data_IF_917619597083
#
_entry.id   IF_917619597083
#
_cell.length_a   1.000
_cell.length_b   1.000
_cell.length_c   1.000
_cell.angle_alpha   90.00
_cell.angle_beta   90.00
_cell.angle_gamma   90.00
#
_symmetry.space_group_name_H-M   'P 1'
#
loop_
_entity.id
_entity.type
_entity.pdbx_description
1 polymer ?
#
# COMPACT_ATOMS: atom_id res chain seq x y z
N UNK A 1 18.54 -27.47 29.52
CA UNK A 1 16.97 -27.48 29.37
C UNK A 1 16.95 -25.99 29.27
N UNK A 2 16.19 -25.40 28.62
CA UNK A 2 15.61 -24.03 28.36
C UNK A 2 15.30 -23.47 26.86
N UNK A 3 15.99 -23.48 26.11
CA UNK A 3 15.81 -23.48 24.87
C UNK A 3 14.67 -23.39 23.62
N UNK A 4 13.58 -24.26 23.89
CA UNK A 4 12.43 -25.33 23.02
C UNK A 4 11.30 -23.92 23.90
N UNK A 5 10.86 -24.23 25.27
CA UNK A 5 9.82 -22.96 25.72
C UNK A 5 9.72 -21.66 25.48
N UNK A 6 10.88 -21.21 25.00
CA UNK A 6 11.08 -19.49 24.17
C UNK A 6 9.55 -19.79 23.20
N UNK A 7 10.17 -20.51 22.43
CA UNK A 7 9.32 -20.81 21.48
C UNK A 7 8.24 -21.04 20.67
N UNK A 8 7.87 -22.02 22.04
CA UNK A 8 6.13 -22.26 21.87
C UNK A 8 5.74 -21.30 22.33
N UNK A 9 6.03 -20.37 23.59
CA UNK A 9 5.73 -19.09 23.86
C UNK A 9 5.03 -17.90 23.03
N UNK A 10 6.22 -17.67 21.94
CA UNK A 10 6.03 -16.84 21.19
C UNK A 10 5.20 -17.52 19.79
N UNK A 11 5.26 -18.64 19.81
CA UNK A 11 4.28 -19.17 18.47
C UNK A 11 3.14 -18.70 19.02
N UNK A 12 2.45 -19.31 20.31
CA UNK A 12 1.34 -19.20 20.81
C UNK A 12 0.55 -17.82 21.00
N UNK A 13 1.64 -16.63 21.13
CA UNK A 13 1.07 -15.56 20.71
C UNK A 13 1.38 -14.76 19.71
N UNK A 14 2.01 -15.64 18.75
CA UNK A 14 2.15 -14.80 17.04
C UNK A 14 0.53 -15.39 16.39
N UNK A 15 -0.04 -16.54 17.06
CA UNK A 15 -1.01 -16.96 16.42
C UNK A 15 -2.54 -16.32 16.85
N UNK A 16 -2.39 -15.14 17.88
CA UNK A 16 -3.66 -14.51 18.56
C UNK A 16 -3.52 -12.98 17.94
N UNK A 17 -2.14 -12.94 17.15
CA UNK A 17 -2.14 -11.66 15.91
C UNK A 17 -3.03 -11.86 14.71
N UNK A 18 -3.59 -12.46 14.70
CA UNK A 18 -4.39 -13.22 12.86
C UNK A 18 -5.35 -12.28 12.01
N UNK A 19 -5.31 -10.85 12.95
CA UNK A 19 -6.44 -9.91 11.97
C UNK A 19 -5.17 -8.48 11.13
N UNK A 20 -4.46 -8.52 12.09
CA UNK A 20 -3.22 -7.21 11.92
C UNK A 20 -2.35 -7.03 10.64
N UNK A 21 -1.97 -8.83 10.48
CA UNK A 21 -0.92 -9.12 9.12
C UNK A 21 -1.52 -8.93 8.13
N UNK A 22 -2.91 -8.23 7.94
CA UNK A 22 -3.31 -8.29 6.42
C UNK A 22 -2.90 -6.57 6.70
N UNK A 23 -2.79 -5.84 7.67
CA UNK A 23 -2.28 -4.64 7.06
C UNK A 23 -0.73 -3.75 7.04
N UNK A 24 0.02 -5.39 7.15
CA UNK A 24 1.34 -4.71 6.71
C UNK A 24 1.53 -5.27 5.73
N UNK A 25 0.87 -6.47 4.70
CA UNK A 25 0.80 -6.79 3.73
C UNK A 25 0.32 -5.67 2.41
N UNK A 26 -0.51 -4.58 3.09
CA UNK A 26 -1.19 -4.00 2.42
C UNK A 26 0.05 -2.77 2.51
N UNK A 27 0.54 -2.44 2.92
CA UNK A 27 1.48 -1.31 3.71
C UNK A 27 2.78 -1.94 2.80
N UNK A 28 3.60 -2.99 2.93
CA UNK A 28 4.34 -3.27 2.03
C UNK A 28 4.30 -3.23 0.63
N UNK A 29 2.78 -3.50 -0.08
CA UNK A 29 2.46 -3.36 -1.44
C UNK A 29 2.56 -2.22 -1.74
N UNK A 30 1.81 -1.02 -0.82
CA UNK A 30 1.54 0.44 -1.47
C UNK A 30 3.17 0.75 -1.10
N UNK A 31 4.14 0.63 -0.37
CA UNK A 31 5.42 1.65 -0.42
C UNK A 31 6.55 0.81 -1.75
N UNK A 32 6.08 -0.65 -2.21
CA UNK A 32 6.49 -0.68 -3.47
C UNK A 32 6.20 -0.32 -4.65
N UNK A 33 4.97 0.30 -4.50
CA UNK A 33 4.34 1.04 -5.91
C UNK A 33 4.61 1.83 -5.82
N UNK A 34 4.47 3.18 -4.87
CA UNK A 34 5.22 3.88 -4.42
C UNK A 34 6.61 4.36 -5.19
N UNK A 35 7.95 3.06 -4.77
CA UNK A 35 9.03 3.39 -5.13
C UNK A 35 9.09 2.86 -6.63
N UNK A 36 8.28 1.88 -7.17
CA UNK A 36 7.89 2.10 -8.39
C UNK A 36 7.56 3.04 -9.26
N UNK A 37 6.37 4.10 -8.75
CA UNK A 37 6.00 5.13 -9.35
C UNK A 37 7.50 6.24 -9.85
N UNK A 38 7.35 6.36 -8.42
CA UNK A 38 8.67 7.36 -8.09
C UNK A 38 9.88 6.93 -9.02
N UNK A 39 10.21 5.88 -9.26
CA UNK A 39 11.79 5.53 -9.91
C UNK A 39 11.03 4.94 -11.49
N UNK A 40 9.94 5.24 -11.88
CA UNK A 40 9.25 5.43 -13.12
C UNK A 40 9.34 6.15 -14.46
N UNK A 41 9.39 7.20 -13.38
CA UNK A 41 9.99 9.13 -14.10
C UNK A 41 8.36 9.15 -14.56
N UNK A 42 7.24 8.74 -14.07
CA UNK A 42 5.83 9.00 -14.39
C UNK A 42 4.92 7.83 -15.21
N UNK A 43 5.70 6.82 -15.00
CA UNK A 43 5.02 5.64 -15.74
C UNK A 43 3.99 4.83 -15.10
N UNK A 44 2.31 5.40 -15.25
CA UNK A 44 1.71 4.97 -14.45
C UNK A 44 1.26 3.41 -14.22
N UNK A 45 0.51 2.98 -13.03
CA UNK A 45 0.41 1.40 -12.42
C UNK A 45 -0.80 1.31 -12.45
N UNK A 46 -0.81 0.43 -13.69
CA UNK A 46 -2.54 0.24 -13.57
C UNK A 46 -2.91 -0.91 -12.36
N UNK A 47 -4.21 -0.82 -12.23
CA UNK A 47 -4.23 -1.64 -10.75
C UNK A 47 -5.59 -2.23 -11.11
N UNK A 48 -6.15 -3.57 -11.07
CA UNK A 48 -7.43 -4.51 -10.82
C UNK A 48 -7.54 -5.23 -10.13
N UNK A 49 -9.11 -5.78 -9.56
CA UNK A 49 -9.39 -6.56 -8.72
C UNK A 49 -9.26 -6.47 -7.42
N UNK A 50 -8.46 -7.37 -6.36
CA UNK A 50 -8.38 -7.17 -4.71
C UNK A 50 -7.33 -5.94 -4.58
N UNK A 51 -6.19 -5.82 -5.54
CA UNK A 51 -5.36 -4.45 -5.13
C UNK A 51 -5.88 -2.88 -4.84
N UNK A 52 -7.07 -3.13 -6.24
CA UNK A 52 -7.87 -1.87 -6.03
C UNK A 52 -8.19 -1.25 -4.06
N UNK A 53 -8.77 -2.19 -3.46
CA UNK A 53 -9.13 -2.03 -1.76
C UNK A 53 -7.40 -1.16 -1.79
N UNK A 54 -6.56 -2.06 -1.56
CA UNK A 54 -4.93 -1.76 -0.80
C UNK A 54 -4.71 -0.57 -2.11
N UNK A 55 -4.61 -0.04 -3.26
CA UNK A 55 -4.67 0.99 -3.84
C UNK A 55 -5.66 2.21 -3.01
N UNK A 56 -6.65 2.29 -2.94
CA UNK A 56 -7.67 3.06 -2.14
C UNK A 56 -7.27 3.35 -1.09
N UNK A 57 -6.42 2.81 -0.61
CA UNK A 57 -6.03 3.22 1.23
C UNK A 57 -4.77 4.12 1.00
N UNK A 58 -3.81 3.37 -0.12
CA UNK A 58 -2.31 3.92 0.00
C UNK A 58 -2.59 5.33 -0.31
N UNK A 59 -4.16 5.61 -1.33
CA UNK A 59 -4.59 6.97 -1.62
C UNK A 59 -5.30 8.03 -0.61
N UNK A 60 -5.94 6.99 0.26
CA UNK A 60 -6.33 7.95 1.54
C UNK A 60 -5.34 8.77 2.23
N UNK A 61 -3.87 7.63 2.71
CA UNK A 61 -2.81 8.05 3.59
C UNK A 61 -1.94 8.72 2.25
N UNK A 62 -2.05 9.42 1.20
CA UNK A 62 -0.89 10.33 0.39
C UNK A 62 0.08 9.76 0.42
N UNK A 63 0.23 8.10 0.03
CA UNK A 63 1.37 7.38 -0.25
C UNK A 63 1.60 7.36 -1.99
N UNK A 64 0.08 7.72 -2.76
CA UNK A 64 -0.01 8.10 -4.27
C UNK A 64 -1.30 8.55 -4.48
N UNK A 65 -1.43 8.76 -6.05
CA UNK A 65 -3.35 9.16 -6.01
C UNK A 65 -3.61 7.86 -6.72
N UNK A 66 -5.43 7.47 -7.00
CA UNK A 66 -5.88 7.06 -7.91
C UNK A 66 -6.60 7.88 -8.98
N UNK A 67 -6.04 7.31 -10.30
CA UNK A 67 -6.53 8.23 -11.70
C UNK A 67 -7.81 7.11 -12.38
N UNK A 68 -8.81 7.64 -13.02
CA UNK A 68 -9.19 6.93 -13.99
C UNK A 68 -8.86 7.14 -15.32
N UNK A 69 -8.49 6.36 -16.46
CA UNK A 69 -8.41 6.44 -17.47
C UNK A 69 -9.61 5.40 -18.15
N UNK A 70 -10.38 5.55 -19.07
CA UNK A 70 -10.67 4.54 -19.90
C UNK A 70 -12.03 4.00 -19.00
N UNK A 71 -12.37 3.80 -17.47
CA UNK A 71 -12.81 3.61 -16.85
C UNK A 71 -11.62 2.10 -16.10
N UNK A 72 -10.74 2.37 -16.24
CA UNK A 72 -9.42 1.47 -15.52
C UNK A 72 -8.66 2.73 -14.50
N UNK A 73 -8.75 1.69 -13.31
CA UNK A 73 -7.80 2.43 -12.32
C UNK A 73 -6.72 2.53 -12.30
N UNK A 74 -5.61 3.48 -12.51
CA UNK A 74 -4.21 3.41 -12.61
C UNK A 74 -4.02 4.52 -11.04
N UNK A 75 -2.32 4.16 -10.79
CA UNK A 75 -1.77 4.69 -9.80
C UNK A 75 -0.92 5.86 -10.25
N UNK A 76 -1.04 7.37 -9.87
CA UNK A 76 -0.13 8.14 -9.94
C UNK A 76 1.05 8.52 -8.79
N UNK A 77 1.90 8.73 -9.21
CA UNK A 77 2.62 9.89 -7.77
C UNK A 77 1.54 10.70 -7.18
N UNK A 78 1.96 10.57 -6.08
CA UNK A 78 0.93 11.67 -5.22
C UNK A 78 2.09 13.47 -5.84
N UNK A 79 1.51 14.01 -6.17
CA UNK A 79 2.33 15.07 -6.85
C UNK A 79 1.70 16.03 -5.18
N UNK A 80 3.38 16.53 -4.62
CA UNK A 80 3.62 17.43 -3.81
C UNK A 80 2.24 18.07 -3.35
N UNK A 81 1.67 18.57 -2.61
CA UNK A 81 0.54 18.84 -2.45
C UNK A 81 0.24 20.43 -2.52
N UNK A 82 1.54 21.00 -3.45
CA UNK A 82 1.68 22.22 -3.77
C UNK A 82 0.51 22.53 -5.09
N UNK A 83 0.01 21.63 -6.00
CA UNK A 83 -0.98 21.89 -6.96
C UNK A 83 -2.29 21.96 -6.71
N UNK A 84 -2.91 22.15 -5.31
CA UNK A 84 -4.31 22.43 -5.44
C UNK A 84 -4.52 24.03 -5.79
N UNK A 85 -3.85 24.45 -7.04
CA UNK A 85 -3.58 25.87 -7.54
C UNK A 85 -4.79 25.72 -8.97
N UNK A 86 -6.25 26.33 -8.28
CA UNK A 86 -7.39 26.08 -8.88
C UNK A 86 -7.00 26.86 -10.75
N UNK A 87 -7.25 25.79 -11.71
CA UNK A 87 -7.41 26.45 -12.96
C UNK A 87 -9.27 26.53 -12.64
N UNK A 88 -9.21 27.35 -12.67
CA UNK A 88 -10.83 28.54 -13.35
C UNK A 88 -10.66 28.63 -14.70
#
# INVERSE_FOLDING_TARGET
>A
MGKRRWVDVLRGRLSLIVPEWRGWGRLVWCIRQQRALVGSGGKVVWVRGPELAWATWGARHGLFAIERMDGLPYLQPSAPANDAGSAR
#
